data_IF_505600470031
#
_entry.id   IF_505600470031
#
_cell.length_a   1.000
_cell.length_b   1.000
_cell.length_c   1.000
_cell.angle_alpha   90.00
_cell.angle_beta   90.00
_cell.angle_gamma   90.00
#
_symmetry.space_group_name_H-M   'P 1'
#
loop_
_entity.id
_entity.type
_entity.pdbx_description
1 polymer ?
#
# COMPACT_ATOMS: atom_id res chain seq x y z
N UNK A 1 -11.67 43.05 -6.94
CA UNK A 1 -10.91 42.76 -6.59
C UNK A 1 -10.91 41.33 -5.91
N UNK A 2 -12.10 41.21 -5.12
CA UNK A 2 -12.50 39.74 -4.77
C UNK A 2 -13.22 38.73 -5.69
N UNK A 3 -13.54 38.99 -6.64
CA UNK A 3 -14.30 38.03 -7.48
C UNK A 3 -13.09 37.37 -8.10
N UNK A 4 -11.80 38.21 -8.46
CA UNK A 4 -10.59 37.29 -8.91
C UNK A 4 -10.28 36.23 -8.36
N UNK A 5 -9.75 36.03 -6.66
CA UNK A 5 -9.61 35.27 -5.83
C UNK A 5 -10.57 34.07 -5.46
N UNK A 6 -11.76 33.94 -5.87
CA UNK A 6 -12.59 33.16 -5.47
C UNK A 6 -12.92 31.84 -6.67
N UNK A 7 -12.31 33.00 -7.85
CA UNK A 7 -12.54 32.28 -9.08
C UNK A 7 -11.47 31.25 -9.58
N UNK A 8 -10.27 32.02 -8.61
CA UNK A 8 -8.76 30.78 -8.96
C UNK A 8 -8.82 30.15 -7.82
N UNK A 9 -9.53 30.04 -6.57
CA UNK A 9 -9.63 28.86 -5.35
C UNK A 9 -10.63 28.12 -6.40
N UNK A 10 -11.61 28.13 -6.70
CA UNK A 10 -12.64 27.16 -7.25
C UNK A 10 -12.22 26.46 -8.00
N UNK A 11 -10.98 27.00 -9.26
CA UNK A 11 -10.94 25.96 -10.11
C UNK A 11 -9.36 25.45 -9.55
N UNK A 12 -8.67 25.58 -8.74
CA UNK A 12 -7.78 25.15 -8.25
C UNK A 12 -7.78 23.95 -7.26
N UNK A 13 -9.38 24.34 -7.06
CA UNK A 13 -10.14 22.98 -5.76
C UNK A 13 -10.84 21.54 -6.87
N UNK A 14 -11.14 22.74 -7.78
CA UNK A 14 -11.73 21.25 -9.08
C UNK A 14 -10.42 20.53 -9.80
N UNK A 15 -9.78 21.23 -10.36
CA UNK A 15 -8.73 21.06 -11.01
C UNK A 15 -7.41 19.50 -9.37
N UNK A 16 -7.56 19.90 -8.48
CA UNK A 16 -7.00 19.08 -7.54
C UNK A 16 -8.33 17.75 -7.24
N UNK A 17 -9.55 17.62 -7.34
CA UNK A 17 -10.24 16.71 -7.13
C UNK A 17 -10.65 15.97 -8.22
N UNK A 18 -10.09 16.71 -9.87
CA UNK A 18 -10.30 15.84 -10.95
C UNK A 18 -8.86 15.10 -11.51
N UNK A 19 -7.82 15.65 -10.43
CA UNK A 19 -6.47 15.27 -11.13
C UNK A 19 -6.14 13.77 -9.72
N UNK A 20 -6.92 13.68 -8.56
CA UNK A 20 -6.76 12.55 -7.74
C UNK A 20 -7.81 11.47 -8.01
N UNK A 21 -9.09 11.96 -8.57
CA UNK A 21 -10.25 10.90 -9.32
C UNK A 21 -9.32 10.13 -10.43
N UNK A 22 -8.47 11.31 -11.71
CA UNK A 22 -7.97 10.65 -12.63
C UNK A 22 -6.67 9.47 -12.55
N UNK A 23 -5.82 10.36 -11.05
CA UNK A 23 -4.63 9.06 -10.65
C UNK A 23 -5.30 7.94 -10.03
N UNK A 24 -6.68 8.14 -9.11
CA UNK A 24 -6.88 6.95 -8.43
C UNK A 24 -7.87 5.73 -9.75
N UNK A 25 -8.47 6.44 -10.74
CA UNK A 25 -9.32 5.66 -11.75
C UNK A 25 -7.75 4.80 -12.60
N UNK A 26 -7.02 5.15 -12.63
CA UNK A 26 -5.76 4.65 -12.95
C UNK A 26 -5.51 3.37 -12.37
N UNK A 27 -4.94 3.98 -10.95
CA UNK A 27 -4.67 3.37 -10.37
C UNK A 27 -5.62 1.89 -10.14
N UNK A 28 -6.70 1.89 -10.40
CA UNK A 28 -8.16 0.76 -10.59
C UNK A 28 -7.60 -0.15 -11.72
N UNK A 29 -7.35 0.60 -13.15
CA UNK A 29 -7.25 0.11 -14.23
C UNK A 29 -6.39 -1.18 -13.93
N UNK A 30 -4.52 -0.51 -13.23
CA UNK A 30 -4.02 -1.15 -12.90
C UNK A 30 -4.18 -2.49 -12.10
N UNK A 31 -5.28 -2.11 -11.06
CA UNK A 31 -5.65 -3.14 -10.06
C UNK A 31 -6.35 -4.27 -10.84
N UNK A 32 -7.07 -4.19 -11.84
CA UNK A 32 -7.97 -4.58 -12.68
C UNK A 32 -7.09 -5.89 -13.44
N UNK A 33 -5.92 -4.83 -14.33
CA UNK A 33 -5.17 -5.86 -15.67
C UNK A 33 -4.38 -6.44 -14.73
N UNK A 34 -3.97 -6.34 -13.33
CA UNK A 34 -3.40 -7.73 -12.17
C UNK A 34 -3.93 -8.86 -11.96
N UNK A 35 -5.02 -8.30 -11.76
CA UNK A 35 -6.14 -8.94 -11.83
C UNK A 35 -6.05 -10.42 -12.48
N UNK A 36 -6.40 -9.56 -13.66
CA UNK A 36 -6.96 -9.97 -14.93
C UNK A 36 -5.63 -11.16 -15.40
N UNK A 37 -4.65 -10.25 -15.38
CA UNK A 37 -3.25 -11.48 -15.63
C UNK A 37 -3.05 -12.85 -14.41
N UNK A 38 -3.43 -12.35 -13.78
CA UNK A 38 -3.47 -13.68 -12.68
C UNK A 38 -4.46 -14.66 -13.06
N UNK A 39 -5.43 -14.29 -12.88
CA UNK A 39 -6.19 -15.46 -13.90
C UNK A 39 -5.91 -15.99 -15.13
N UNK A 40 -5.37 -14.82 -16.29
CA UNK A 40 -5.10 -15.16 -17.37
C UNK A 40 -3.69 -16.37 -16.97
N UNK A 41 -2.63 -16.08 -15.92
CA UNK A 41 -1.70 -16.86 -15.70
C UNK A 41 -2.05 -18.62 -15.09
N UNK A 42 -2.93 -18.38 -14.30
CA UNK A 42 -3.46 -19.29 -13.69
C UNK A 42 -4.20 -20.39 -14.80
N UNK A 43 -4.53 -19.48 -15.79
CA UNK A 43 -5.35 -20.70 -16.91
C UNK A 43 -4.30 -21.16 -17.74
N UNK A 44 -3.39 -20.51 -17.86
CA UNK A 44 -2.52 -21.17 -18.80
C UNK A 44 -1.53 -22.03 -18.20
N UNK A 45 -1.51 -21.88 -16.61
CA UNK A 45 -0.51 -22.73 -15.88
C UNK A 45 -1.61 -23.99 -16.07
N UNK A 46 -2.69 -24.07 -15.96
CA UNK A 46 -4.13 -25.04 -16.34
C UNK A 46 -3.44 -25.81 -17.29
N UNK A 47 -3.85 -25.16 -18.33
CA UNK A 47 -3.30 -26.07 -19.60
C UNK A 47 -2.05 -26.20 -20.17
N UNK A 48 -1.03 -25.61 -19.06
CA UNK A 48 0.59 -26.13 -19.46
C UNK A 48 0.48 -28.11 -19.46
N UNK A 49 1.90 -28.81 -19.94
CA UNK A 49 2.29 -29.94 -20.13
C UNK A 49 2.91 -30.30 -18.75
N UNK A 50 3.32 -29.16 -17.74
CA UNK A 50 3.78 -29.40 -16.81
C UNK A 50 3.04 -30.93 -15.12
N UNK A 51 3.82 -31.78 -14.82
CA UNK A 51 3.56 -32.31 -13.87
C UNK A 51 2.47 -31.36 -12.69
N UNK A 52 1.16 -32.09 -12.42
CA UNK A 52 0.65 -31.07 -11.38
C UNK A 52 1.40 -31.06 -10.02
N UNK A 53 2.26 -31.99 -9.31
CA UNK A 53 2.81 -31.77 -8.19
C UNK A 53 4.12 -30.20 -8.69
N UNK A 54 4.35 -29.88 -9.49
CA UNK A 54 4.98 -28.77 -10.17
C UNK A 54 4.29 -27.49 -10.58
N UNK A 55 3.23 -27.78 -10.45
CA UNK A 55 2.12 -26.45 -10.99
C UNK A 55 1.79 -25.80 -9.16
N UNK A 56 2.03 -26.40 -8.43
CA UNK A 56 1.37 -25.96 -6.93
C UNK A 56 2.09 -24.87 -7.08
N UNK A 57 3.61 -25.17 -6.51
CA UNK A 57 4.61 -23.83 -5.98
C UNK A 57 4.05 -22.85 -7.05
N UNK A 58 3.98 -22.85 -8.62
CA UNK A 58 4.02 -21.51 -9.30
C UNK A 58 2.62 -21.00 -8.43
N UNK A 59 1.32 -22.10 -8.68
CA UNK A 59 -0.06 -21.13 -8.01
C UNK A 59 0.13 -20.73 -6.95
N UNK A 60 0.90 -21.43 -5.74
CA UNK A 60 1.24 -20.98 -4.78
C UNK A 60 1.90 -19.28 -4.52
N UNK A 61 2.76 -18.95 -5.46
CA UNK A 61 3.72 -17.90 -5.44
C UNK A 61 2.53 -17.00 -5.72
N UNK A 62 1.62 -17.06 -7.15
CA UNK A 62 0.98 -16.42 -7.81
C UNK A 62 0.02 -15.41 -6.57
N UNK A 63 -0.57 -16.27 -5.70
CA UNK A 63 -1.37 -15.42 -4.73
C UNK A 63 -0.66 -14.78 -3.17
N UNK A 64 0.54 -15.58 -3.31
CA UNK A 64 1.24 -15.58 -2.12
C UNK A 64 1.75 -13.94 -2.46
N UNK A 65 2.30 -13.58 -3.70
CA UNK A 65 3.31 -12.12 -4.03
C UNK A 65 2.09 -11.22 -3.59
N UNK A 66 1.22 -10.74 -4.08
CA UNK A 66 0.38 -9.88 -3.84
C UNK A 66 -0.25 -9.45 -2.25
N UNK A 67 -0.13 -10.96 -2.08
CA UNK A 67 -1.05 -10.87 -0.27
C UNK A 67 0.63 -10.57 0.47
N UNK A 68 1.56 -10.52 0.72
CA UNK A 68 2.97 -10.39 1.54
C UNK A 68 2.75 -8.98 1.92
N UNK A 69 2.78 -8.14 0.76
CA UNK A 69 3.01 -6.05 1.25
C UNK A 69 1.10 -6.35 2.13
N UNK A 70 0.47 -6.38 1.78
CA UNK A 70 -0.82 -6.30 2.78
C UNK A 70 -0.29 -6.94 4.01
N UNK A 71 -0.18 -8.24 3.96
CA UNK A 71 0.19 -8.73 5.36
C UNK A 71 0.99 -8.31 6.74
N UNK A 72 2.70 -7.64 5.46
CA UNK A 72 3.59 -7.06 6.31
C UNK A 72 2.93 -5.49 7.13
N UNK A 73 1.74 -4.78 6.49
CA UNK A 73 1.36 -3.94 6.71
C UNK A 73 0.58 -4.23 7.85
N UNK A 74 -0.70 -5.18 7.84
CA UNK A 74 -1.12 -5.45 8.61
C UNK A 74 -0.21 -5.45 9.89
N UNK A 75 0.66 -6.81 10.07
CA UNK A 75 1.18 -7.19 11.06
C UNK A 75 1.76 -5.84 11.62
N UNK A 76 2.59 -4.80 10.90
CA UNK A 76 3.17 -3.39 11.20
C UNK A 76 1.94 -2.66 11.85
N UNK A 77 1.00 -2.67 11.31
CA UNK A 77 -0.39 -1.71 11.74
C UNK A 77 -0.66 -2.48 13.82
N UNK A 78 -1.02 -3.75 13.27
CA UNK A 78 -1.78 -4.36 14.83
C UNK A 78 -0.61 -4.73 16.01
N UNK A 79 0.83 -5.56 15.43
CA UNK A 79 1.56 -5.80 16.21
C UNK A 79 2.91 -4.99 16.51
N UNK A 80 3.19 -4.24 15.56
CA UNK A 80 4.60 -3.44 15.88
C UNK A 80 4.09 -2.05 16.06
N UNK A 81 3.11 -1.44 15.41
CA UNK A 81 2.82 0.18 15.99
C UNK A 81 2.30 -0.13 17.21
N UNK A 82 1.45 -0.53 17.89
CA UNK A 82 0.87 -0.43 19.57
C UNK A 82 2.18 -0.56 20.49
N UNK A 83 2.79 -1.05 20.44
CA UNK A 83 4.20 -1.62 20.60
C UNK A 83 5.19 -0.55 20.63
N UNK A 84 5.49 0.22 19.47
CA UNK A 84 6.64 1.26 19.45
C UNK A 84 5.25 2.83 19.85
N UNK A 85 4.39 2.94 19.71
CA UNK A 85 3.15 3.85 20.19
C UNK A 85 3.54 3.88 22.10
N UNK A 86 3.73 2.97 22.96
CA UNK A 86 3.63 2.79 24.04
C UNK A 86 5.19 3.02 24.53
N UNK A 87 6.30 2.91 23.28
CA UNK A 87 8.12 3.29 24.07
C UNK A 87 7.57 5.02 23.64
N UNK A 88 6.72 5.28 22.89
CA UNK A 88 7.40 7.00 21.79
C UNK A 88 5.70 7.30 21.87
N UNK A 89 5.19 7.80 22.84
CA UNK A 89 4.01 8.65 22.84
C UNK A 89 3.95 9.95 21.66
N UNK A 90 4.65 10.06 21.42
CA UNK A 90 4.98 11.74 20.38
C UNK A 90 5.07 11.24 19.40
N UNK A 91 5.17 9.90 18.81
CA UNK A 91 5.56 9.10 17.19
C UNK A 91 4.14 8.85 16.96
N UNK A 92 4.22 9.37 15.64
CA UNK A 92 2.89 9.06 14.74
C UNK A 92 3.35 8.97 13.44
N UNK A 93 3.07 7.39 12.85
CA UNK A 93 3.04 8.07 11.28
C UNK A 93 3.00 8.29 10.22
N UNK A 94 1.73 9.13 11.33
CA UNK A 94 0.72 10.11 9.58
C UNK A 94 1.12 11.16 9.37
N UNK A 95 2.09 11.67 10.95
CA UNK A 95 2.45 13.09 10.79
C UNK A 95 3.96 13.27 9.63
N UNK A 96 4.17 14.83 8.93
CA UNK A 96 4.68 14.44 8.06
C UNK A 96 6.35 15.26 8.93
N UNK A 97 6.50 15.50 9.82
CA UNK A 97 7.08 15.87 11.05
C UNK A 97 8.16 14.71 10.89
N UNK A 98 9.76 15.20 10.99
CA UNK A 98 10.99 14.78 10.77
C UNK A 98 11.19 14.35 12.35
N UNK A 99 10.41 13.18 12.96
CA UNK A 99 10.44 12.21 13.87
C UNK A 99 11.76 11.97 13.82
N UNK A 100 12.84 12.53 14.78
CA UNK A 100 13.56 12.08 14.91
C UNK A 100 14.21 11.13 16.13
N UNK A 101 13.80 10.27 15.85
CA UNK A 101 14.07 9.02 16.71
C UNK A 101 15.19 8.41 17.56
N UNK A 102 14.92 8.74 18.61
CA UNK A 102 16.07 8.80 19.49
C UNK A 102 16.75 7.33 19.54
N UNK A 103 17.75 7.04 19.47
CA UNK A 103 18.47 5.48 19.57
C UNK A 103 18.12 4.68 20.22
N UNK A 104 17.67 3.89 20.12
CA UNK A 104 17.37 2.69 21.50
C UNK A 104 18.47 2.64 22.12
N UNK A 105 17.60 3.02 23.25
CA UNK A 105 18.69 2.54 24.34
C UNK A 105 19.34 1.28 24.66
N UNK A 106 20.45 0.82 24.54
CA UNK A 106 20.76 0.00 24.95
C UNK A 106 20.51 -0.35 26.43
N UNK A 107 19.60 -1.12 26.71
CA UNK A 107 19.84 -1.47 28.33
C UNK A 107 19.51 -0.27 29.38
N UNK A 108 18.19 0.40 30.00
CA UNK A 108 18.13 0.55 31.03
C UNK A 108 17.37 0.01 31.62
N UNK A 109 18.41 -1.05 32.17
CA UNK A 109 17.93 -2.36 32.55
C UNK A 109 19.35 -3.03 33.32
N UNK A 110 19.68 -2.00 34.77
CA UNK A 110 20.41 -2.57 35.87
C UNK A 110 20.59 -1.16 36.26
#
# INVERSE_FOLDING_TARGET
MLSGLLRTGLIGAAGSTLGLNAVEILLWIVVIAVVGMLVWSLVSLSHSPLDPGRRIPWAFLMFLLPVLGPAVWLWWRFYYYPRRKAEQPSWDPNSREVIVNPPRRPNAGN
#
